data_IF_958424385307
#
_entry.id   IF_958424385307
#
_cell.length_a   1.000
_cell.length_b   1.000
_cell.length_c   1.000
_cell.angle_alpha   90.00
_cell.angle_beta   90.00
_cell.angle_gamma   90.00
#
_symmetry.space_group_name_H-M   'P 1'
#
loop_
_entity.id
_entity.type
_entity.pdbx_description
1 polymer ?
#
# COMPACT_ATOMS: atom_id res chain seq x y z
N UNK A 1 46.86 18.72 -89.44
CA UNK A 1 47.01 17.57 -89.26
C UNK A 1 48.13 16.81 -90.66
N UNK A 2 49.73 16.35 -90.29
CA UNK A 2 50.43 15.92 -90.87
C UNK A 2 49.42 14.44 -92.20
N UNK A 3 49.73 14.10 -92.69
CA UNK A 3 48.90 12.99 -94.02
C UNK A 3 49.66 11.27 -92.87
N UNK A 4 50.53 11.43 -92.61
CA UNK A 4 51.27 10.38 -91.28
C UNK A 4 50.30 10.40 -90.25
N UNK A 5 50.25 11.55 -89.80
CA UNK A 5 49.42 11.51 -88.23
C UNK A 5 48.02 11.25 -88.82
N UNK A 6 47.26 11.13 -89.73
CA UNK A 6 45.78 11.09 -90.41
C UNK A 6 46.34 9.88 -90.80
N UNK A 7 46.67 9.00 -91.33
CA UNK A 7 46.45 7.85 -91.56
C UNK A 7 46.92 7.16 -90.30
N UNK A 8 47.52 7.50 -89.91
CA UNK A 8 47.56 6.57 -88.19
C UNK A 8 46.29 6.76 -87.40
N UNK A 9 45.81 7.94 -87.42
CA UNK A 9 44.53 7.99 -86.67
C UNK A 9 43.24 6.96 -87.45
N UNK A 10 43.13 7.01 -88.53
CA UNK A 10 41.98 6.41 -89.33
C UNK A 10 42.74 4.94 -89.07
N UNK A 11 44.01 4.65 -89.41
CA UNK A 11 44.35 3.01 -88.43
C UNK A 11 43.74 2.26 -87.36
N UNK A 12 43.93 3.41 -86.30
CA UNK A 12 43.64 3.09 -85.01
C UNK A 12 42.16 3.12 -84.78
N UNK A 13 41.29 4.00 -85.37
CA UNK A 13 39.83 3.73 -85.62
C UNK A 13 39.09 3.04 -86.07
N UNK A 14 39.69 2.20 -87.46
CA UNK A 14 39.88 1.20 -88.19
C UNK A 14 40.10 -0.01 -87.43
N UNK A 15 41.46 0.16 -86.77
CA UNK A 15 41.44 -1.39 -86.38
C UNK A 15 42.61 -1.85 -87.15
N UNK A 16 43.13 -1.85 -88.37
CA UNK A 16 43.86 -2.09 -89.10
C UNK A 16 45.22 -1.32 -88.76
N UNK A 17 46.87 -2.40 -89.19
CA UNK A 17 47.70 -1.78 -89.19
C UNK A 17 48.17 -0.55 -89.79
N UNK A 18 48.74 0.62 -89.04
CA UNK A 18 48.81 1.65 -90.04
C UNK A 18 50.31 1.72 -91.27
N UNK A 19 50.80 0.75 -91.21
CA UNK A 19 51.90 0.69 -92.22
C UNK A 19 50.93 -0.16 -93.15
N UNK A 20 50.15 -0.77 -93.33
CA UNK A 20 49.67 -1.54 -93.72
C UNK A 20 48.47 -1.18 -94.89
N UNK A 21 48.06 -0.41 -93.90
CA UNK A 21 46.95 0.88 -94.38
C UNK A 21 47.81 1.76 -95.15
N UNK A 22 48.60 2.02 -94.95
CA UNK A 22 49.90 3.66 -95.54
C UNK A 22 50.48 2.98 -97.18
N UNK A 23 50.58 1.91 -96.83
CA UNK A 23 51.36 0.53 -98.10
C UNK A 23 49.60 0.94 -99.06
N UNK A 24 48.62 0.15 -98.75
CA UNK A 24 47.76 -0.13 -99.49
C UNK A 24 47.11 1.50 -100.23
N UNK A 25 46.58 2.20 -99.24
CA UNK A 25 46.20 4.06 -99.71
C UNK A 25 47.21 4.29 -100.94
N UNK A 26 48.40 4.03 -101.06
CA UNK A 26 49.73 4.86 -101.99
C UNK A 26 49.45 3.78 -103.34
N UNK A 27 48.86 2.59 -103.72
CA UNK A 27 49.11 1.87 -104.79
C UNK A 27 47.93 2.18 -105.92
N UNK A 28 48.25 2.86 -107.14
CA UNK A 28 47.10 2.93 -108.06
C UNK A 28 46.16 2.01 -108.54
N UNK A 29 46.37 0.99 -108.04
CA UNK A 29 45.55 -0.04 -107.96
C UNK A 29 44.10 -0.24 -107.15
N UNK A 30 43.05 -1.47 -107.03
CA UNK A 30 42.09 -1.77 -106.55
C UNK A 30 42.41 -1.97 -105.33
N UNK A 31 42.63 -1.45 -103.84
CA UNK A 31 42.59 -1.27 -102.43
C UNK A 31 42.24 -2.77 -102.30
N UNK A 32 42.91 -3.71 -101.67
CA UNK A 32 42.17 -4.73 -101.11
C UNK A 32 42.76 -5.09 -99.56
N UNK A 33 42.46 -4.45 -99.00
CA UNK A 33 42.11 -4.18 -97.27
C UNK A 33 40.33 -4.99 -96.73
N UNK A 34 41.10 -5.89 -96.13
CA UNK A 34 40.06 -6.66 -95.45
C UNK A 34 39.47 -5.67 -93.63
N UNK A 35 38.68 -4.93 -93.78
CA UNK A 35 37.96 -4.31 -92.78
C UNK A 35 37.55 -5.30 -91.58
N UNK A 36 37.76 -5.36 -89.95
CA UNK A 36 36.92 -6.09 -89.08
C UNK A 36 36.09 -5.63 -89.16
N UNK A 37 35.08 -6.22 -88.42
CA UNK A 37 33.63 -6.01 -88.55
C UNK A 37 33.71 -5.53 -86.90
N UNK A 38 33.44 -4.29 -87.22
CA UNK A 38 33.78 -2.38 -86.17
C UNK A 38 31.26 -2.67 -85.80
N UNK A 39 31.72 -3.10 -84.58
CA UNK A 39 30.61 -2.82 -84.09
C UNK A 39 29.93 -1.18 -83.79
N UNK A 40 29.75 -0.37 -84.55
CA UNK A 40 29.44 1.04 -84.34
C UNK A 40 27.91 1.46 -84.22
N UNK A 41 28.14 2.27 -82.73
CA UNK A 41 26.91 1.84 -82.28
C UNK A 41 26.30 3.56 -82.52
N UNK A 42 24.96 3.96 -83.00
CA UNK A 42 24.70 5.03 -83.22
C UNK A 42 24.67 6.23 -82.18
N UNK A 43 24.87 7.42 -81.85
CA UNK A 43 24.22 8.01 -80.57
C UNK A 43 23.25 7.84 -79.52
N UNK A 44 22.23 7.68 -80.87
CA UNK A 44 20.84 7.22 -79.91
C UNK A 44 20.92 5.84 -79.26
N UNK A 45 21.86 4.89 -80.17
CA UNK A 45 21.65 3.57 -79.34
C UNK A 45 22.64 3.50 -77.90
N UNK A 46 23.66 4.17 -77.88
CA UNK A 46 24.24 4.57 -76.63
C UNK A 46 23.25 4.92 -75.84
N UNK A 47 22.44 5.96 -75.94
CA UNK A 47 22.40 6.52 -74.80
C UNK A 47 20.55 5.94 -74.39
N UNK A 48 20.45 4.76 -75.12
CA UNK A 48 19.37 3.88 -75.19
C UNK A 48 20.32 2.49 -74.29
N UNK A 49 21.29 2.69 -74.32
CA UNK A 49 21.67 1.41 -73.35
C UNK A 49 22.40 2.19 -71.97
N UNK A 50 22.46 3.65 -72.25
CA UNK A 50 22.79 3.87 -71.08
C UNK A 50 21.46 3.95 -69.97
N UNK A 51 20.40 4.67 -70.40
CA UNK A 51 19.39 4.45 -70.01
C UNK A 51 18.51 3.06 -69.82
N UNK A 52 18.52 2.35 -70.31
CA UNK A 52 18.36 0.84 -69.39
C UNK A 52 19.50 0.22 -68.90
N UNK A 53 20.91 0.93 -68.65
CA UNK A 53 21.91 0.43 -67.61
C UNK A 53 21.23 1.38 -66.25
N UNK A 54 20.80 2.10 -66.07
CA UNK A 54 20.68 3.34 -64.82
C UNK A 54 19.29 2.92 -64.65
N UNK A 55 18.23 2.33 -65.21
CA UNK A 55 17.01 2.02 -64.90
C UNK A 55 16.97 0.53 -64.36
N UNK A 56 18.03 -0.35 -64.77
CA UNK A 56 17.91 -1.40 -64.36
C UNK A 56 18.76 -1.95 -62.93
N UNK A 57 20.01 -0.80 -63.12
CA UNK A 57 20.77 -0.34 -61.71
C UNK A 57 19.79 0.05 -60.65
N UNK A 58 19.27 0.83 -60.74
CA UNK A 58 17.70 1.50 -60.00
C UNK A 58 17.16 0.58 -59.74
N UNK A 59 16.42 -0.29 -60.17
CA UNK A 59 15.29 -1.13 -59.98
C UNK A 59 16.20 -2.60 -59.39
N UNK A 60 17.02 -3.03 -59.29
CA UNK A 60 18.46 -3.72 -58.65
C UNK A 60 18.45 -3.09 -57.47
N UNK A 61 19.32 -1.70 -57.51
CA UNK A 61 19.31 -0.76 -56.30
C UNK A 61 18.15 -0.87 -55.28
N UNK A 62 17.20 -0.68 -55.70
CA UNK A 62 15.60 -0.81 -54.83
C UNK A 62 15.45 -1.80 -54.14
N UNK A 63 15.28 -2.88 -55.16
CA UNK A 63 15.19 -4.30 -54.72
C UNK A 63 16.44 -4.93 -53.39
N UNK A 64 17.76 -4.58 -53.53
CA UNK A 64 18.63 -5.02 -52.67
C UNK A 64 18.50 -3.96 -51.86
N UNK A 65 18.16 -2.78 -51.59
CA UNK A 65 17.79 -1.91 -50.30
C UNK A 65 17.08 -2.27 -49.97
N UNK A 66 15.71 -2.87 -50.22
CA UNK A 66 14.10 -3.26 -49.37
C UNK A 66 14.69 -4.70 -48.48
N UNK A 67 15.33 -5.14 -49.19
CA UNK A 67 15.74 -6.88 -48.81
C UNK A 67 16.50 -6.40 -47.87
N UNK A 68 17.54 -5.52 -47.85
CA UNK A 68 18.43 -5.38 -46.51
C UNK A 68 17.91 -4.70 -45.39
N UNK A 69 16.76 -3.56 -45.60
CA UNK A 69 15.83 -2.50 -44.79
C UNK A 69 15.24 -3.87 -44.15
N UNK A 70 14.44 -4.55 -44.72
CA UNK A 70 13.88 -5.67 -44.08
C UNK A 70 14.44 -6.96 -43.48
N UNK A 71 15.47 -6.96 -43.51
CA UNK A 71 16.41 -8.36 -42.75
C UNK A 71 16.59 -7.55 -41.37
N UNK A 72 17.06 -6.13 -41.68
CA UNK A 72 17.56 -5.28 -40.45
C UNK A 72 16.21 -5.08 -39.47
N UNK A 73 15.05 -4.91 -39.96
CA UNK A 73 13.90 -4.35 -39.67
C UNK A 73 13.73 -5.58 -38.33
N UNK A 74 13.99 -6.63 -39.19
CA UNK A 74 13.67 -8.23 -38.37
C UNK A 74 14.41 -7.92 -37.36
N UNK A 75 16.11 -8.31 -37.42
CA UNK A 75 16.60 -8.35 -36.67
C UNK A 75 16.49 -7.43 -35.27
N UNK A 76 16.20 -5.84 -35.61
CA UNK A 76 16.42 -5.00 -34.53
C UNK A 76 14.93 -5.13 -33.70
N UNK A 77 13.52 -5.19 -34.12
CA UNK A 77 12.94 -5.88 -33.94
C UNK A 77 12.60 -7.26 -33.08
N UNK A 78 13.36 -8.31 -33.39
CA UNK A 78 13.77 -9.61 -33.00
C UNK A 78 12.26 -10.15 -33.17
N UNK A 79 11.65 -10.28 -34.54
CA UNK A 79 11.10 -10.59 -34.71
C UNK A 79 11.19 -11.99 -35.93
N UNK A 80 10.37 -13.10 -35.53
CA UNK A 80 10.78 -14.03 -36.64
C UNK A 80 9.59 -14.52 -37.74
N UNK A 81 9.71 -13.94 -38.59
CA UNK A 81 8.64 -13.92 -39.91
C UNK A 81 9.79 -14.25 -41.28
N UNK A 82 8.83 -15.68 -41.47
CA UNK A 82 9.31 -15.95 -43.26
C UNK A 82 9.26 -14.87 -44.52
N UNK A 83 10.33 -14.97 -44.98
CA UNK A 83 10.27 -14.09 -46.18
C UNK A 83 10.66 -12.63 -45.88
N UNK A 84 10.45 -11.45 -46.87
CA UNK A 84 11.07 -10.52 -47.01
C UNK A 84 8.95 -8.83 -46.98
N UNK A 85 8.54 -9.82 -46.74
CA UNK A 85 7.43 -8.84 -46.99
C UNK A 85 7.06 -8.11 -45.67
N UNK A 86 6.63 -6.67 -45.83
CA UNK A 86 7.53 -5.43 -44.96
C UNK A 86 5.87 -5.59 -44.27
N UNK A 87 4.35 -6.01 -44.61
CA UNK A 87 3.15 -6.31 -44.07
C UNK A 87 3.44 -6.77 -43.06
N UNK A 88 3.82 -8.09 -43.19
CA UNK A 88 4.00 -9.17 -42.18
C UNK A 88 5.22 -8.74 -41.45
N UNK A 89 6.44 -8.22 -41.75
CA UNK A 89 7.05 -8.07 -40.58
C UNK A 89 6.73 -7.06 -39.57
N UNK A 90 5.59 -6.01 -40.47
CA UNK A 90 4.80 -4.77 -39.52
C UNK A 90 3.88 -5.57 -38.63
N UNK A 91 3.10 -7.13 -39.57
CA UNK A 91 2.35 -7.36 -38.15
C UNK A 91 2.51 -7.98 -37.62
N UNK A 92 3.50 -8.69 -37.50
CA UNK A 92 4.74 -9.59 -36.02
C UNK A 92 5.33 -8.47 -35.26
N UNK A 93 5.81 -7.44 -35.75
CA UNK A 93 5.92 -6.41 -34.35
C UNK A 93 5.20 -6.00 -34.16
N UNK A 94 3.95 -5.37 -34.37
CA UNK A 94 3.06 -5.19 -33.81
C UNK A 94 2.20 -6.36 -32.89
N UNK A 95 2.11 -7.56 -32.70
CA UNK A 95 1.68 -9.00 -32.70
C UNK A 95 2.36 -9.05 -31.28
N UNK A 96 4.28 -8.88 -31.74
CA UNK A 96 4.98 -9.19 -30.74
C UNK A 96 5.03 -8.11 -29.84
N UNK A 97 5.19 -6.88 -29.87
CA UNK A 97 4.69 -5.81 -29.08
C UNK A 97 3.92 -6.11 -28.16
N UNK A 98 2.33 -6.33 -28.33
CA UNK A 98 1.34 -6.42 -27.90
C UNK A 98 1.19 -7.99 -26.98
N UNK A 99 2.33 -8.83 -27.19
CA UNK A 99 2.43 -9.88 -26.48
C UNK A 99 3.02 -9.68 -25.44
N UNK A 100 4.49 -9.01 -25.74
CA UNK A 100 5.80 -8.72 -24.78
C UNK A 100 5.27 -7.10 -23.59
N UNK A 101 4.27 -6.78 -24.03
CA UNK A 101 3.36 -5.38 -23.36
C UNK A 101 2.28 -6.57 -22.95
N UNK A 102 2.26 -7.78 -22.85
CA UNK A 102 1.66 -8.64 -22.24
C UNK A 102 0.78 -8.25 -20.48
N UNK A 103 -0.19 -7.68 -20.62
CA UNK A 103 -1.11 -7.57 -19.84
C UNK A 103 -0.91 -8.06 -18.20
N UNK A 104 0.53 -7.66 -17.80
CA UNK A 104 0.95 -7.46 -16.71
C UNK A 104 0.42 -6.13 -15.76
N UNK A 105 0.73 -5.07 -16.54
CA UNK A 105 0.15 -4.21 -16.22
C UNK A 105 -1.21 -4.00 -15.40
N UNK A 106 -2.03 -4.89 -16.52
CA UNK A 106 -3.54 -4.95 -15.71
C UNK A 106 -3.58 -5.97 -14.75
N UNK A 107 -2.53 -7.20 -14.81
CA UNK A 107 -3.14 -8.14 -13.65
C UNK A 107 -2.41 -7.53 -12.72
N UNK A 108 -1.45 -7.16 -12.63
CA UNK A 108 -0.74 -6.24 -11.32
C UNK A 108 -1.82 -5.26 -10.73
N UNK A 109 -2.30 -4.46 -11.60
CA UNK A 109 -3.03 -3.46 -11.13
C UNK A 109 -4.79 -3.85 -10.61
N UNK A 110 -4.82 -5.28 -11.53
CA UNK A 110 -6.00 -5.98 -10.58
C UNK A 110 -5.93 -6.52 -9.65
N UNK A 111 -4.66 -7.22 -9.04
CA UNK A 111 -4.35 -7.40 -8.40
C UNK A 111 -4.02 -6.68 -7.13
N UNK A 112 -3.71 -5.31 -7.46
CA UNK A 112 -3.61 -3.99 -6.41
C UNK A 112 -4.76 -3.35 -6.18
N UNK A 113 -5.75 -3.51 -7.47
CA UNK A 113 -6.82 -3.20 -6.77
C UNK A 113 -7.88 -4.00 -6.08
N UNK A 114 -7.59 -5.14 -6.08
CA UNK A 114 -8.56 -5.87 -5.58
C UNK A 114 -7.92 -6.10 -4.06
N UNK A 115 -6.55 -5.89 -3.56
CA UNK A 115 -5.47 -5.48 -2.49
C UNK A 115 -6.32 -4.50 -1.87
N UNK A 116 -6.45 -3.55 -2.77
CA UNK A 116 -6.60 -2.36 -2.53
C UNK A 116 -8.12 -1.93 -1.63
N UNK A 117 -9.11 -2.93 -2.37
CA UNK A 117 -10.64 -2.44 -1.97
C UNK A 117 -10.72 -3.67 -0.97
N UNK A 118 -9.85 -4.68 -0.32
CA UNK A 118 -9.82 -5.78 0.02
C UNK A 118 -9.38 -4.68 1.62
N UNK A 119 -8.67 -3.84 1.59
CA UNK A 119 -7.50 -3.14 2.57
C UNK A 119 -8.74 -2.10 3.13
N UNK A 120 -9.28 -1.08 2.22
CA UNK A 120 -10.65 -0.61 2.68
C UNK A 120 -11.54 -0.62 3.36
N UNK A 121 -12.12 -2.28 3.08
CA UNK A 121 -13.66 -2.64 3.55
C UNK A 121 -12.78 -3.31 5.09
N UNK A 122 -11.63 -3.59 4.98
CA UNK A 122 -11.09 -4.12 6.58
C UNK A 122 -10.63 -2.86 7.54
N UNK A 123 -10.17 -1.89 6.93
CA UNK A 123 -9.77 -0.37 7.78
C UNK A 123 -11.48 0.20 8.18
N UNK A 124 -12.34 -0.03 6.86
CA UNK A 124 -13.64 0.67 7.64
C UNK A 124 -14.74 -0.50 8.50
N UNK A 125 -13.98 -1.94 7.97
CA UNK A 125 -14.65 -2.55 9.69
C UNK A 125 -14.22 -2.34 11.00
N UNK A 126 -12.94 -2.23 10.89
CA UNK A 126 -11.89 -1.89 12.11
C UNK A 126 -12.14 -0.40 12.70
N UNK A 127 -12.81 0.16 12.21
CA UNK A 127 -12.93 1.25 13.01
C UNK A 127 -14.17 1.68 13.30
N UNK A 128 -15.08 1.41 12.26
CA UNK A 128 -16.51 0.91 13.23
C UNK A 128 -16.58 0.05 14.45
N UNK A 129 -15.51 -1.03 14.17
CA UNK A 129 -15.37 -2.03 15.56
C UNK A 129 -14.05 -1.27 17.24
N UNK A 130 -13.74 -0.48 16.32
CA UNK A 130 -13.67 0.52 17.08
C UNK A 130 -14.43 1.91 18.00
N UNK A 131 -15.00 2.30 17.26
CA UNK A 131 -15.95 3.26 18.04
C UNK A 131 -17.11 2.95 18.74
N UNK A 132 -17.62 1.10 18.11
CA UNK A 132 -18.00 0.02 19.12
C UNK A 132 -17.78 0.27 20.43
N UNK A 133 -16.55 -0.55 20.34
CA UNK A 133 -15.73 -0.98 21.38
C UNK A 133 -15.27 -0.05 22.84
N UNK A 134 -14.74 1.61 21.96
CA UNK A 134 -14.97 2.93 23.13
C UNK A 134 -16.04 3.15 23.37
N UNK A 135 -17.27 3.18 22.70
CA UNK A 135 -18.55 3.55 23.40
C UNK A 135 -19.06 2.53 24.45
N UNK A 136 -18.63 0.97 23.91
CA UNK A 136 -18.84 0.13 25.31
C UNK A 136 -18.19 0.83 26.51
N UNK A 137 -16.72 0.51 25.89
CA UNK A 137 -15.89 1.33 27.27
C UNK A 137 -15.54 2.22 28.39
N UNK A 138 -16.33 2.95 27.15
CA UNK A 138 -16.79 4.72 28.25
C UNK A 138 -18.09 4.66 29.05
N UNK A 139 -19.20 3.70 28.79
CA UNK A 139 -20.43 2.97 29.02
C UNK A 139 -20.13 2.60 30.59
N UNK A 140 -19.08 1.12 29.93
CA UNK A 140 -18.42 0.33 31.12
C UNK A 140 -17.95 1.31 32.27
N UNK A 141 -17.06 2.19 32.00
CA UNK A 141 -16.43 3.09 33.07
C UNK A 141 -17.13 4.05 33.85
N UNK A 142 -18.12 4.72 33.04
CA UNK A 142 -19.14 5.62 33.24
C UNK A 142 -19.86 4.60 34.70
N UNK A 143 -20.39 3.53 34.05
CA UNK A 143 -21.37 2.32 34.92
C UNK A 143 -20.39 2.12 36.16
N UNK A 144 -19.03 1.59 36.10
CA UNK A 144 -18.30 1.43 37.06
C UNK A 144 -17.62 2.48 38.20
N UNK A 145 -17.81 3.78 37.56
CA UNK A 145 -17.65 4.99 38.22
C UNK A 145 -19.05 5.10 39.16
N UNK A 146 -20.48 5.24 38.72
CA UNK A 146 -21.69 5.34 39.28
C UNK A 146 -22.27 3.93 39.99
N UNK A 147 -21.17 2.86 40.33
CA UNK A 147 -21.71 1.63 41.24
C UNK A 147 -20.86 2.49 42.45
N UNK A 148 -19.77 2.88 42.24
CA UNK A 148 -18.51 2.86 43.17
C UNK A 148 -19.07 4.28 44.30
N UNK A 149 -19.59 5.24 43.79
CA UNK A 149 -20.37 5.77 44.24
C UNK A 149 -21.69 5.91 45.25
N UNK A 150 -22.08 4.53 45.02
CA UNK A 150 -23.25 4.40 45.85
C UNK A 150 -22.69 3.58 47.03
N UNK A 151 -23.46 4.57 48.25
CA UNK A 151 -23.03 4.18 49.58
C UNK A 151 -23.20 2.43 50.11
N UNK A 152 -21.73 2.37 51.07
CA UNK A 152 -22.10 0.85 51.32
C UNK A 152 -22.86 0.66 52.22
N UNK A 153 -23.28 1.19 52.90
CA UNK A 153 -24.63 0.76 54.02
C UNK A 153 -25.72 0.74 53.59
N UNK A 154 -25.98 -0.22 53.07
CA UNK A 154 -27.24 -0.63 52.43
C UNK A 154 -27.53 -1.68 53.02
N UNK A 155 -28.57 -2.12 53.06
CA UNK A 155 -29.55 -3.38 53.43
C UNK A 155 -29.66 -4.62 52.62
N UNK A 156 -28.26 -4.94 52.43
CA UNK A 156 -27.72 -6.15 51.70
C UNK A 156 -27.77 -6.15 49.95
N UNK A 157 -28.20 -5.13 49.42
CA UNK A 157 -28.32 -5.15 47.85
C UNK A 157 -27.37 -4.75 47.28
N UNK A 158 -27.03 -4.94 46.13
CA UNK A 158 -26.10 -5.37 45.02
C UNK A 158 -25.91 -3.62 44.41
N UNK A 159 -24.80 -2.87 44.36
CA UNK A 159 -24.88 -1.82 43.65
C UNK A 159 -25.55 -1.29 42.38
N UNK A 160 -25.43 -2.52 41.68
CA UNK A 160 -26.33 -2.95 40.43
C UNK A 160 -27.51 -3.31 40.35
N UNK A 161 -28.05 -3.51 41.70
CA UNK A 161 -30.27 -3.41 41.94
C UNK A 161 -30.30 -1.78 42.35
N UNK A 162 -29.50 -1.22 42.91
CA UNK A 162 -29.70 0.00 43.63
C UNK A 162 -30.18 0.59 42.38
N UNK A 163 -29.06 1.29 41.17
CA UNK A 163 -28.95 1.60 40.25
C UNK A 163 -30.12 1.71 38.98
N UNK A 164 -30.12 -0.13 38.96
CA UNK A 164 -31.51 -0.22 38.11
C UNK A 164 -32.76 0.44 38.49
N UNK A 165 -32.77 0.27 39.64
CA UNK A 165 -34.52 0.73 40.76
C UNK A 165 -34.36 2.21 40.43
N UNK A 166 -33.09 3.16 40.55
CA UNK A 166 -32.95 4.34 40.37
C UNK A 166 -32.92 4.94 38.68
N UNK A 167 -32.95 3.97 37.99
CA UNK A 167 -33.12 4.38 36.77
C UNK A 167 -34.56 4.60 36.51
N UNK A 168 -35.32 3.01 37.02
CA UNK A 168 -36.64 2.64 36.62
C UNK A 168 -37.33 3.73 37.19
N UNK A 169 -37.35 4.25 38.32
CA UNK A 169 -37.75 5.70 39.11
C UNK A 169 -37.30 6.96 38.49
N UNK A 170 -36.80 6.62 37.39
CA UNK A 170 -37.02 8.03 36.22
C UNK A 170 -35.53 8.79 36.29
N UNK A 171 -34.15 8.32 37.02
CA UNK A 171 -33.24 8.69 37.60
C UNK A 171 -32.27 8.89 36.54
N UNK A 172 -32.12 9.90 35.89
CA UNK A 172 -30.91 9.89 35.29
C UNK A 172 -29.18 10.51 35.46
N UNK A 173 -28.04 9.98 34.77
CA UNK A 173 -26.78 10.07 35.61
C UNK A 173 -26.00 11.07 34.53
N UNK A 174 -26.06 12.47 34.12
CA UNK A 174 -25.34 12.90 33.07
C UNK A 174 -23.53 13.45 33.72
N UNK A 175 -23.41 14.42 32.61
CA UNK A 175 -22.26 15.16 33.47
C UNK A 175 -22.60 16.58 34.08
N UNK A 176 -23.71 17.05 33.42
CA UNK A 176 -23.82 17.84 34.26
C UNK A 176 -25.20 17.82 35.33
N UNK A 177 -25.16 16.85 36.21
CA UNK A 177 -25.25 16.51 37.52
C UNK A 177 -26.59 15.29 37.64
N UNK A 178 -27.34 15.35 38.34
CA UNK A 178 -28.07 13.78 38.27
C UNK A 178 -29.90 14.50 38.00
N UNK A 179 -30.30 13.72 37.20
CA UNK A 179 -31.85 14.40 36.87
C UNK A 179 -33.31 13.30 37.09
N UNK A 180 -33.90 13.78 37.24
CA UNK A 180 -35.16 13.20 37.69
C UNK A 180 -35.95 13.48 36.74
N UNK A 181 -36.82 12.62 35.68
CA UNK A 181 -38.02 12.54 34.97
C UNK A 181 -37.42 14.12 33.84
N UNK A 182 -36.32 13.83 33.59
CA UNK A 182 -35.68 15.36 32.55
C UNK A 182 -35.40 16.52 33.24
N UNK A 183 -35.79 16.78 34.58
CA UNK A 183 -35.59 17.70 35.63
C UNK A 183 -33.73 17.74 36.29
N UNK A 184 -33.55 18.36 36.59
CA UNK A 184 -31.66 18.76 37.03
C UNK A 184 -32.19 18.22 38.60
N UNK A 185 -31.95 17.80 39.50
CA UNK A 185 -31.66 17.92 40.68
C UNK A 185 -30.64 19.30 41.23
N UNK A 186 -31.53 20.07 42.17
CA UNK A 186 -30.58 20.93 42.40
C UNK A 186 -30.88 21.26 44.06
N UNK A 187 -30.07 21.66 44.53
CA UNK A 187 -29.99 21.71 46.29
C UNK A 187 -30.95 23.09 46.41
N UNK A 188 -30.55 23.58 47.74
CA UNK A 188 -31.55 25.08 48.00
C UNK A 188 -30.72 26.16 47.65
N UNK A 189 -29.45 25.53 47.50
CA UNK A 189 -28.63 26.99 46.70
C UNK A 189 -29.16 27.15 45.07
N UNK A 190 -29.38 26.39 44.05
CA UNK A 190 -29.82 25.85 43.04
C UNK A 190 -28.64 25.30 42.51
N UNK A 191 -27.39 24.86 42.85
CA UNK A 191 -26.76 24.17 42.22
C UNK A 191 -27.08 22.91 42.80
N UNK A 192 -26.39 22.05 41.28
CA UNK A 192 -26.44 20.46 41.13
C UNK A 192 -26.08 20.00 42.13
N UNK A 193 -27.51 19.27 42.87
CA UNK A 193 -26.93 17.78 44.05
C UNK A 193 -25.86 16.93 43.41
N UNK A 194 -25.09 16.54 44.30
CA UNK A 194 -23.96 15.54 44.37
C UNK A 194 -24.58 14.25 44.32
N UNK A 195 -24.16 13.38 43.09
CA UNK A 195 -24.51 11.90 42.55
C UNK A 195 -24.57 11.31 44.16
N UNK A 196 -23.31 11.16 45.20
CA UNK A 196 -23.11 10.53 46.30
C UNK A 196 -24.53 10.97 46.91
N UNK A 197 -24.77 12.34 47.04
CA UNK A 197 -26.43 12.51 47.53
C UNK A 197 -27.49 12.23 47.28
N UNK A 198 -27.27 12.20 46.11
CA UNK A 198 -28.58 11.47 45.61
C UNK A 198 -28.72 9.85 45.64
N UNK A 199 -28.05 9.38 45.68
CA UNK A 199 -28.02 8.17 46.17
C UNK A 199 -28.44 7.87 47.16
N UNK A 200 -27.67 8.55 48.63
CA UNK A 200 -27.91 8.20 50.05
C UNK A 200 -29.22 9.15 50.21
N UNK A 201 -29.77 9.92 49.47
CA UNK A 201 -31.45 10.76 49.51
C UNK A 201 -32.62 8.87 49.43
N UNK A 202 -32.15 8.82 47.71
CA UNK A 202 -32.73 7.57 47.33
C UNK A 202 -32.97 6.47 48.36
N UNK A 203 -31.64 6.28 49.07
CA UNK A 203 -31.59 5.06 50.20
C UNK A 203 -32.02 5.07 51.15
N UNK A 204 -32.54 6.40 51.12
CA UNK A 204 -33.09 6.79 52.66
C UNK A 204 -34.58 6.84 52.64
N UNK A 205 -34.98 7.15 51.26
CA UNK A 205 -36.58 6.83 50.99
C UNK A 205 -37.04 5.82 50.58
N UNK A 206 -35.99 5.30 50.06
CA UNK A 206 -36.45 3.50 50.32
C UNK A 206 -36.16 2.51 51.43
N UNK A 207 -35.67 3.67 52.51
CA UNK A 207 -35.73 2.61 53.85
C UNK A 207 -34.34 1.51 53.74
N UNK A 208 -33.38 1.67 52.67
CA UNK A 208 -32.62 0.69 52.22
C UNK A 208 -31.30 1.02 52.94
N UNK A 209 -31.17 2.16 53.80
CA UNK A 209 -30.23 2.10 54.56
C UNK A 209 -30.05 1.40 55.77
N UNK A 210 -29.19 0.23 56.43
CA UNK A 210 -28.78 -0.23 57.43
C UNK A 210 -28.88 0.27 58.53
N UNK A 211 -30.00 0.62 58.99
CA UNK A 211 -30.02 1.63 60.26
C UNK A 211 -28.95 0.46 60.90
N UNK A 212 -27.88 0.94 61.29
CA UNK A 212 -26.77 0.70 62.30
C UNK A 212 -27.81 0.40 63.67
N UNK A 213 -27.84 -1.03 64.16
CA UNK A 213 -28.42 -1.70 65.38
C UNK A 213 -27.64 -1.03 66.75
N UNK A 214 -27.28 0.81 67.03
CA UNK A 214 -27.26 1.32 67.62
C UNK A 214 -28.12 1.34 68.85
N UNK A 215 -27.76 0.10 69.48
CA UNK A 215 -28.91 0.29 70.48
C UNK A 215 -27.46 1.19 71.86
N UNK A 216 -28.61 2.13 71.99
CA UNK A 216 -27.87 2.96 73.14
C UNK A 216 -27.03 1.63 74.36
N UNK A 217 -25.86 1.49 74.34
CA UNK A 217 -25.52 0.35 74.99
C UNK A 217 -23.80 0.69 75.46
N UNK A 218 -23.52 1.77 76.03
CA UNK A 218 -22.12 2.25 76.18
C UNK A 218 -21.13 0.91 76.74
N UNK A 219 -19.88 0.62 75.88
CA UNK A 219 -19.04 0.10 76.06
C UNK A 219 -17.74 0.93 76.25
N UNK A 220 -17.55 1.39 77.44
CA UNK A 220 -16.12 1.59 77.67
C UNK A 220 -15.65 0.58 78.19
N UNK A 221 -14.75 -0.15 77.78
CA UNK A 221 -13.64 -1.27 78.42
C UNK A 221 -12.93 -1.63 77.15
N UNK A 222 -11.48 -1.40 77.35
CA UNK A 222 -10.16 -1.80 76.93
C UNK A 222 -10.02 -3.45 77.22
N UNK A 223 -10.95 -4.16 75.96
CA UNK A 223 -10.42 -5.84 76.06
C UNK A 223 -9.07 -6.06 75.63
N UNK A 224 -8.62 -6.51 76.27
CA UNK A 224 -6.96 -7.48 75.97
C UNK A 224 -7.78 -8.45 75.34
N UNK A 225 -7.87 -8.40 73.76
CA UNK A 225 -7.52 -9.37 72.48
C UNK A 225 -6.18 -10.07 72.85
N UNK A 226 -6.05 -11.05 72.91
CA UNK A 226 -4.48 -12.00 72.66
C UNK A 226 -4.47 -12.14 70.82
N UNK A 227 -5.39 -12.18 70.36
CA UNK A 227 -5.17 -12.62 68.78
C UNK A 227 -5.19 -11.20 68.02
N UNK A 228 -3.97 -10.89 67.52
CA UNK A 228 -3.81 -9.87 66.93
C UNK A 228 -3.93 -10.65 64.79
N UNK A 229 -5.63 -9.49 64.43
CA UNK A 229 -5.62 -10.18 63.46
C UNK A 229 -5.73 -9.17 61.96
N UNK A 230 -5.91 -7.98 62.55
CA UNK A 230 -5.59 -6.83 61.59
C UNK A 230 -4.19 -6.34 62.16
N UNK A 231 -3.53 -4.89 60.80
CA UNK A 231 -2.49 -4.22 60.98
C UNK A 231 -2.94 -3.38 62.09
N UNK A 232 -4.11 -3.32 62.76
CA UNK A 232 -4.13 -1.94 63.41
C UNK A 232 -4.20 -2.69 65.32
N UNK A 233 -4.51 -4.02 65.19
CA UNK A 233 -4.90 -4.80 66.32
C UNK A 233 -3.01 -5.06 66.33
N UNK A 234 -2.42 -5.48 65.06
CA UNK A 234 -0.48 -5.21 65.48
C UNK A 234 -0.20 -4.13 66.52
N UNK A 235 -0.16 -2.94 65.65
CA UNK A 235 0.23 -1.80 65.99
C UNK A 235 -0.28 -1.28 67.34
N UNK A 236 -1.53 -1.43 67.86
CA UNK A 236 -2.06 -1.43 68.84
C UNK A 236 -1.47 -2.34 70.66
N UNK A 237 -1.09 -3.44 70.07
CA UNK A 237 -0.57 -4.44 70.53
C UNK A 237 1.47 -3.78 70.87
N UNK A 238 1.81 -3.60 69.94
CA UNK A 238 3.20 -3.33 69.90
C UNK A 238 3.22 -1.89 70.74
N UNK A 239 2.30 -0.81 70.94
CA UNK A 239 1.99 0.35 71.52
C UNK A 239 2.04 -0.06 73.11
N UNK A 240 0.99 -1.05 73.01
CA UNK A 240 0.96 -1.67 74.68
C UNK A 240 1.92 -2.28 75.31
N UNK A 241 2.70 -3.17 74.75
CA UNK A 241 3.93 -4.06 75.19
C UNK A 241 5.00 -3.38 75.36
N UNK A 242 4.82 -2.03 74.30
CA UNK A 242 6.07 -1.25 74.64
C UNK A 242 7.07 -1.84 73.43
N UNK A 243 6.48 -2.65 72.88
CA UNK A 243 8.01 -2.91 71.50
C UNK A 243 7.76 -2.37 70.40
N UNK A 244 8.81 -1.93 69.43
CA UNK A 244 8.99 -1.41 68.53
C UNK A 244 8.74 -1.93 67.51
N UNK A 245 7.56 -1.61 66.90
CA UNK A 245 7.24 -2.86 65.42
C UNK A 245 7.98 -2.68 64.61
N UNK A 246 9.23 -2.11 64.64
CA UNK A 246 10.51 -2.36 63.67
C UNK A 246 11.50 -3.45 63.99
N UNK A 247 11.59 -3.81 65.71
CA UNK A 247 13.10 -4.33 66.58
C UNK A 247 12.13 -5.75 66.05
N UNK A 248 13.49 -6.82 66.01
CA UNK A 248 13.31 -7.87 66.17
C UNK A 248 11.63 -8.55 67.02
N UNK A 249 11.72 -8.42 68.34
CA UNK A 249 10.78 -8.93 68.55
C UNK A 249 9.57 -8.25 68.18
N UNK A 250 9.40 -7.33 67.75
CA UNK A 250 8.38 -6.58 67.16
C UNK A 250 7.93 -7.30 65.57
N UNK A 251 9.08 -7.62 64.86
CA UNK A 251 9.18 -8.86 63.96
C UNK A 251 7.86 -10.40 63.86
N UNK A 252 8.90 -10.38 65.13
CA UNK A 252 9.14 -12.15 66.13
C UNK A 252 6.90 -11.85 65.88
N UNK A 253 6.18 -11.11 66.94
CA UNK A 253 5.11 -10.86 67.01
C UNK A 253 4.36 -10.94 65.58
N UNK A 254 4.66 -10.56 64.95
CA UNK A 254 4.05 -10.19 63.33
C UNK A 254 3.79 -12.02 62.59
N UNK A 255 5.38 -12.53 63.10
CA UNK A 255 5.27 -13.22 62.34
C UNK A 255 4.52 -14.44 62.45
N UNK A 256 4.11 -14.86 64.17
CA UNK A 256 3.54 -15.41 65.06
C UNK A 256 2.05 -15.24 64.66
N UNK A 257 1.26 -13.61 64.67
CA UNK A 257 0.73 -13.49 64.10
C UNK A 257 -0.47 -13.99 62.86
N UNK A 258 0.83 -14.01 62.29
CA UNK A 258 0.30 -14.51 60.68
C UNK A 258 0.51 -15.97 60.89
N UNK A 259 0.87 -16.68 61.43
CA UNK A 259 0.82 -18.08 61.52
C UNK A 259 -0.44 -18.79 62.15
N UNK A 260 -0.74 -18.03 62.98
CA UNK A 260 -2.37 -18.24 64.09
C UNK A 260 -3.23 -17.55 63.24
N UNK A 261 -3.61 -16.93 62.05
CA UNK A 261 -4.04 -16.49 61.52
C UNK A 261 -4.23 -17.08 59.66
N UNK A 262 -3.51 -18.39 59.59
CA UNK A 262 -3.48 -18.61 58.48
C UNK A 262 -3.50 -17.54 56.98
N UNK A 263 -2.43 -16.68 57.07
CA UNK A 263 -2.52 -15.70 56.13
C UNK A 263 -0.84 -16.03 54.75
#
# INVERSE_FOLDING_TARGET
MKREDFIKSLADALKVDAKILAEELNKEDDIKLELPKLNAFTEAELATRDANIKKGGYDEGVTVGFDKSAKKLKEVAGVEVEGLDISKIAEAIVLKTNTDAKTEPNAKIKELSESLAKLQTTVTTLEGEKETLNKSFEGYKTESQLLSEIPKNKAGLSNKTVLAEMRESGYDFTKDGVTKNGELLKDNLQNPVKRQEVFAQFLTEKNWIEVDKDGRGGGDEGGKSSTIKTMDDYQNYCKDAKIDPLSEDGKAVLIQARKENNF
#
